data_IF_237716781874
#
_entry.id   IF_237716781874
#
_cell.length_a   1.000
_cell.length_b   1.000
_cell.length_c   1.000
_cell.angle_alpha   90.00
_cell.angle_beta   90.00
_cell.angle_gamma   90.00
#
_symmetry.space_group_name_H-M   'P 1'
#
loop_
_entity.id
_entity.type
_entity.pdbx_description
1 polymer ?
#
# COMPACT_ATOMS: atom_id res chain seq x y z
N UNK A 1 17.37 4.94 -30.79
CA UNK A 1 17.58 6.37 -30.70
C UNK A 1 16.22 7.10 -31.33
N UNK A 2 15.67 6.47 -32.84
CA UNK A 2 14.19 6.97 -33.19
C UNK A 2 13.04 7.44 -32.16
N UNK A 3 12.88 6.34 -31.45
CA UNK A 3 11.47 6.91 -30.54
C UNK A 3 11.84 8.26 -29.62
N UNK A 4 13.25 8.37 -28.61
CA UNK A 4 13.67 9.91 -27.95
C UNK A 4 13.21 11.26 -28.94
N UNK A 5 13.89 10.56 -30.03
CA UNK A 5 14.07 12.32 -31.19
C UNK A 5 12.22 12.27 -31.53
N UNK A 6 11.30 11.24 -31.93
CA UNK A 6 10.19 11.45 -32.25
C UNK A 6 9.08 12.27 -31.32
N UNK A 7 8.96 11.47 -30.23
CA UNK A 7 8.80 12.20 -28.83
C UNK A 7 9.20 14.23 -28.59
N UNK A 8 10.60 13.67 -28.71
CA UNK A 8 10.93 15.46 -28.62
C UNK A 8 10.39 16.22 -29.74
N UNK A 9 10.38 15.83 -31.03
CA UNK A 9 9.64 16.51 -31.98
C UNK A 9 8.01 16.93 -31.89
N UNK A 10 7.52 15.70 -31.73
CA UNK A 10 6.38 16.39 -30.60
C UNK A 10 5.91 17.36 -29.77
N UNK A 11 6.70 16.89 -28.57
CA UNK A 11 6.96 18.02 -27.56
C UNK A 11 6.79 19.48 -27.96
N UNK A 12 8.16 19.89 -28.87
CA UNK A 12 8.66 20.87 -29.73
C UNK A 12 7.18 21.55 -30.70
N UNK A 13 6.28 20.67 -30.85
CA UNK A 13 5.51 20.79 -32.42
C UNK A 13 4.55 21.80 -31.15
N UNK A 14 4.24 20.92 -30.17
CA UNK A 14 3.36 21.53 -28.69
C UNK A 14 3.15 22.48 -28.03
N UNK A 15 4.50 23.25 -28.24
CA UNK A 15 4.83 24.34 -27.82
C UNK A 15 4.15 25.74 -28.10
N UNK A 16 4.23 25.90 -29.35
CA UNK A 16 3.92 27.13 -30.14
C UNK A 16 2.02 27.62 -29.70
N UNK A 17 1.13 26.25 -29.86
CA UNK A 17 0.19 26.19 -29.37
C UNK A 17 0.00 26.59 -28.04
N UNK A 18 0.25 26.01 -27.29
CA UNK A 18 0.55 26.56 -25.81
C UNK A 18 0.38 27.56 -25.22
N UNK A 19 1.76 28.25 -26.18
CA UNK A 19 2.56 29.78 -26.17
C UNK A 19 0.98 30.65 -26.32
N UNK A 20 -0.05 30.06 -27.46
CA UNK A 20 -0.78 31.16 -28.60
C UNK A 20 -2.16 30.92 -27.24
N UNK A 21 -1.89 30.08 -26.67
CA UNK A 21 -3.15 29.67 -25.36
C UNK A 21 -2.87 30.67 -24.25
N UNK A 22 -1.75 30.59 -23.93
CA UNK A 22 -0.89 31.34 -22.83
C UNK A 22 -1.14 33.34 -23.49
N UNK A 23 -0.53 33.55 -24.15
CA UNK A 23 -0.53 35.26 -24.39
C UNK A 23 -2.35 34.90 -24.77
N UNK A 24 -3.29 34.38 -25.50
CA UNK A 24 -4.70 35.16 -25.38
C UNK A 24 -5.27 35.02 -24.21
N UNK A 25 -5.05 34.02 -23.16
CA UNK A 25 -5.59 34.34 -21.62
C UNK A 25 -5.06 35.28 -21.01
N UNK A 26 -3.65 36.02 -21.10
CA UNK A 26 -3.18 37.20 -20.49
C UNK A 26 -3.63 38.20 -21.23
N UNK A 27 -4.03 38.44 -22.52
CA UNK A 27 -4.50 39.31 -22.98
C UNK A 27 -6.07 39.75 -22.95
N UNK A 28 -7.05 38.32 -22.62
CA UNK A 28 -8.44 38.56 -22.33
C UNK A 28 -7.89 38.61 -20.83
N UNK A 29 -7.25 38.36 -19.71
CA UNK A 29 -7.43 39.11 -18.40
C UNK A 29 -7.03 40.95 -18.56
N UNK A 30 -6.02 41.37 -19.27
CA UNK A 30 -5.74 42.03 -19.00
C UNK A 30 -7.05 43.47 -19.43
N UNK A 31 -7.91 43.34 -19.89
CA UNK A 31 -9.30 43.33 -20.35
C UNK A 31 -10.34 43.89 -19.36
N UNK A 32 -10.14 42.64 -18.68
CA UNK A 32 -10.93 42.76 -17.51
C UNK A 32 -10.62 43.03 -16.02
N UNK A 33 -9.49 43.35 -15.94
CA UNK A 33 -8.82 43.20 -14.55
C UNK A 33 -8.37 44.49 -14.14
N UNK A 34 -8.74 44.92 -12.96
CA UNK A 34 -8.11 46.89 -12.90
C UNK A 34 -6.66 46.43 -12.83
N UNK A 35 -6.07 47.69 -13.23
CA UNK A 35 -4.73 47.58 -13.89
C UNK A 35 -3.72 46.91 -12.24
N UNK A 36 -4.15 47.61 -11.63
CA UNK A 36 -3.23 47.39 -10.33
C UNK A 36 -3.49 45.81 -10.00
N UNK A 37 -4.74 45.02 -9.96
CA UNK A 37 -4.29 43.48 -9.82
C UNK A 37 -3.82 43.58 -10.68
N UNK A 38 -4.32 43.51 -12.02
CA UNK A 38 -3.39 42.96 -13.42
C UNK A 38 -1.75 42.75 -12.84
N UNK A 39 -1.20 43.78 -12.87
CA UNK A 39 0.48 43.74 -12.58
C UNK A 39 0.84 42.58 -11.45
N UNK A 40 0.11 42.85 -9.86
CA UNK A 40 0.25 41.59 -8.89
C UNK A 40 0.07 40.63 -9.33
N UNK A 41 -1.21 40.40 -10.04
CA UNK A 41 -1.07 38.50 -10.63
C UNK A 41 0.10 38.32 -11.65
N UNK A 42 0.20 39.41 -12.71
CA UNK A 42 1.66 38.85 -13.47
C UNK A 42 2.62 38.54 -12.91
N UNK A 43 3.39 39.68 -11.70
CA UNK A 43 4.13 39.50 -10.91
C UNK A 43 4.16 38.15 -10.35
N UNK A 44 3.08 37.95 -9.35
CA UNK A 44 3.05 36.10 -9.02
C UNK A 44 3.27 35.21 -10.02
N UNK A 45 2.35 35.71 -11.17
CA UNK A 45 2.55 34.21 -11.98
C UNK A 45 4.33 33.89 -12.44
N UNK A 46 4.83 35.17 -13.02
CA UNK A 46 5.84 34.84 -13.32
C UNK A 46 6.84 34.49 -12.05
N UNK A 47 6.74 34.87 -10.91
CA UNK A 47 7.71 34.21 -9.76
C UNK A 47 7.08 32.77 -9.40
N UNK A 48 6.00 32.33 -9.50
CA UNK A 48 5.11 31.23 -9.64
C UNK A 48 6.33 30.31 -10.69
N UNK A 49 6.11 31.09 -11.99
CA UNK A 49 6.47 29.86 -13.25
C UNK A 49 8.17 29.87 -12.87
N UNK A 50 8.96 30.80 -12.57
CA UNK A 50 10.23 30.79 -12.10
C UNK A 50 10.60 29.61 -11.60
N UNK A 51 9.77 29.89 -10.20
CA UNK A 51 9.98 28.35 -9.19
C UNK A 51 10.05 27.06 -9.63
N UNK A 52 9.00 27.03 -10.38
CA UNK A 52 8.38 25.58 -10.72
C UNK A 52 9.66 25.48 -12.05
N UNK A 53 9.99 26.15 -12.80
CA UNK A 53 11.10 25.80 -14.07
C UNK A 53 12.41 25.64 -13.27
N UNK A 54 12.69 26.17 -11.75
CA UNK A 54 14.10 25.93 -11.17
C UNK A 54 13.99 24.55 -10.75
N UNK A 55 13.00 24.11 -9.85
CA UNK A 55 12.24 22.81 -9.25
C UNK A 55 12.76 21.69 -10.26
N UNK A 56 12.15 21.64 -12.11
CA UNK A 56 11.64 21.11 -12.76
C UNK A 56 13.60 20.79 -13.23
N UNK A 57 14.00 21.81 -13.50
CA UNK A 57 15.33 21.70 -14.62
C UNK A 57 16.25 21.09 -13.17
N UNK A 58 16.27 21.01 -12.15
CA UNK A 58 17.02 20.04 -11.08
C UNK A 58 16.60 18.60 -10.67
N UNK A 59 15.45 18.43 -10.80
CA UNK A 59 14.50 17.08 -11.20
C UNK A 59 15.18 16.64 -12.54
N UNK A 60 15.16 17.05 -13.36
CA UNK A 60 15.81 16.76 -15.37
C UNK A 60 17.38 16.12 -15.01
N UNK A 61 18.26 17.10 -13.74
CA UNK A 61 19.61 16.78 -14.02
C UNK A 61 19.85 16.13 -13.18
N UNK A 62 19.12 15.62 -12.15
CA UNK A 62 18.89 14.61 -10.98
C UNK A 62 19.10 12.75 -11.84
N UNK A 63 18.03 13.28 -12.94
CA UNK A 63 17.34 12.21 -13.55
C UNK A 63 18.72 11.68 -14.70
N UNK A 64 19.21 12.96 -15.34
CA UNK A 64 20.38 13.06 -16.47
C UNK A 64 21.27 12.44 -15.46
N UNK A 65 21.57 12.89 -14.25
CA UNK A 65 22.97 12.31 -13.81
C UNK A 65 22.89 11.12 -12.88
N UNK A 66 21.79 10.28 -12.91
CA UNK A 66 21.56 9.11 -12.49
C UNK A 66 21.84 8.25 -13.71
N UNK A 67 21.01 8.50 -14.53
CA UNK A 67 21.07 7.49 -15.97
C UNK A 67 22.69 7.89 -16.43
N UNK A 68 23.04 8.65 -16.33
CA UNK A 68 25.10 8.92 -16.34
C UNK A 68 25.88 7.62 -15.52
N UNK A 69 25.42 7.45 -14.32
CA UNK A 69 26.11 6.92 -13.19
C UNK A 69 25.68 5.30 -13.61
N UNK A 70 24.24 5.05 -14.06
CA UNK A 70 23.96 3.97 -14.18
C UNK A 70 24.38 3.30 -15.48
N UNK A 71 24.98 4.33 -16.73
CA UNK A 71 25.25 3.87 -18.20
C UNK A 71 27.11 3.82 -17.76
N UNK A 72 27.77 4.43 -16.77
CA UNK A 72 29.10 4.49 -16.62
C UNK A 72 29.71 3.01 -15.43
N UNK A 73 28.59 2.64 -15.01
CA UNK A 73 28.92 1.51 -14.10
C UNK A 73 29.72 -0.14 -14.78
N UNK A 74 30.83 -0.04 -14.85
CA UNK A 74 31.43 -1.64 -15.68
C UNK A 74 30.88 -2.85 -14.25
N UNK A 75 29.65 -3.82 -14.79
CA UNK A 75 29.09 -5.19 -14.50
C UNK A 75 30.62 -4.97 -13.75
N UNK A 76 30.13 -5.67 -12.51
CA UNK A 76 31.10 -6.51 -11.41
C UNK A 76 31.13 -7.69 -12.49
N UNK A 77 32.55 -8.38 -12.77
CA UNK A 77 33.07 -9.20 -13.74
C UNK A 77 32.04 -10.63 -13.23
N UNK A 78 32.02 -11.26 -14.90
CA UNK A 78 31.40 -12.59 -14.28
C UNK A 78 32.61 -13.01 -14.16
N UNK A 79 32.21 -14.41 -12.67
CA UNK A 79 33.32 -14.91 -11.96
C UNK A 79 32.08 -15.95 -11.75
N UNK A 80 32.75 -17.44 -12.39
CA UNK A 80 32.02 -18.48 -12.60
C UNK A 80 30.66 -19.26 -12.07
N UNK A 81 30.11 -19.77 -13.22
CA UNK A 81 28.81 -20.47 -12.60
C UNK A 81 29.72 -21.76 -11.75
N UNK A 82 28.58 -21.71 -10.83
CA UNK A 82 28.32 -22.64 -9.76
C UNK A 82 27.00 -23.46 -9.99
N UNK A 83 27.00 -24.65 -10.17
CA UNK A 83 25.77 -24.92 -10.05
C UNK A 83 25.03 -25.49 -8.27
N UNK A 84 24.17 -24.38 -8.14
CA UNK A 84 23.22 -23.88 -7.15
C UNK A 84 23.17 -25.21 -6.37
N UNK A 85 24.06 -26.05 -5.44
CA UNK A 85 23.64 -27.39 -4.52
C UNK A 85 23.39 -26.02 -3.23
N UNK A 86 22.11 -26.29 -2.59
CA UNK A 86 21.47 -25.37 -2.01
C UNK A 86 22.02 -25.90 0.07
N UNK A 87 23.24 -24.51 -0.04
CA UNK A 87 24.19 -24.64 1.07
C UNK A 87 23.19 -24.04 2.26
N UNK A 88 23.46 -24.80 3.23
CA UNK A 88 22.75 -24.37 4.57
C UNK A 88 23.14 -23.32 5.49
N UNK A 89 24.00 -22.01 5.12
CA UNK A 89 24.02 -21.10 5.23
C UNK A 89 22.74 -20.48 5.34
N UNK A 90 22.10 -20.41 4.32
CA UNK A 90 20.60 -19.38 4.08
C UNK A 90 19.52 -19.49 5.41
N UNK A 91 19.31 -20.67 5.97
CA UNK A 91 18.57 -21.27 6.94
C UNK A 91 18.66 -20.18 8.16
N UNK A 92 20.02 -19.83 8.34
CA UNK A 92 20.23 -18.68 9.51
C UNK A 92 19.58 -17.66 9.53
N UNK A 93 19.27 -17.16 8.57
CA UNK A 93 18.84 -15.45 8.14
C UNK A 93 17.24 -15.95 7.97
N UNK A 94 16.76 -14.97 8.91
CA UNK A 94 15.40 -15.34 8.70
C UNK A 94 14.37 -14.95 7.82
N UNK A 95 15.33 -14.86 5.95
CA UNK A 95 14.37 -14.48 5.21
C UNK A 95 15.05 -15.50 3.92
N UNK A 96 14.24 -15.87 3.08
CA UNK A 96 14.70 -17.16 2.34
C UNK A 96 13.99 -16.40 0.91
N UNK A 97 14.97 -16.67 -0.40
CA UNK A 97 14.33 -16.03 -1.48
C UNK A 97 13.92 -17.18 -2.67
N UNK A 98 13.34 -17.13 -2.98
CA UNK A 98 12.51 -18.46 -3.82
C UNK A 98 12.36 -17.76 -4.56
N UNK A 99 12.52 -16.45 -5.38
CA UNK A 99 12.27 -15.90 -6.26
C UNK A 99 13.44 -15.45 -7.28
N UNK A 100 12.99 -15.53 -8.91
CA UNK A 100 14.25 -15.63 -10.07
C UNK A 100 15.32 -14.22 -9.57
N UNK A 101 14.34 -13.28 -8.78
CA UNK A 101 15.36 -12.35 -8.96
C UNK A 101 16.20 -12.00 -7.17
N UNK A 102 17.16 -11.61 -7.26
CA UNK A 102 18.09 -11.85 -6.12
C UNK A 102 17.65 -10.52 -5.11
N UNK A 103 17.94 -11.10 -4.02
CA UNK A 103 17.72 -9.42 -3.18
C UNK A 103 18.84 -8.93 -2.50
N UNK A 104 18.82 -8.03 -2.72
CA UNK A 104 20.29 -6.96 -2.23
C UNK A 104 20.52 -7.14 -0.56
N UNK A 105 21.37 -7.22 0.26
CA UNK A 105 21.68 -7.18 1.50
C UNK A 105 20.88 -6.22 1.96
N UNK A 106 20.40 -5.52 1.78
CA UNK A 106 19.78 -4.06 2.44
C UNK A 106 18.46 -4.78 2.68
N UNK A 107 17.99 -5.44 1.39
CA UNK A 107 16.26 -5.79 1.22
C UNK A 107 16.44 -6.85 1.96
N UNK A 108 17.05 -7.50 2.44
CA UNK A 108 16.98 -8.82 3.43
C UNK A 108 17.36 -8.00 4.61
N UNK A 109 18.36 -7.35 5.15
CA UNK A 109 18.15 -6.93 6.42
C UNK A 109 16.61 -6.06 6.60
N UNK A 110 16.15 -5.31 6.06
CA UNK A 110 14.44 -4.84 6.05
C UNK A 110 13.65 -6.05 6.11
N UNK A 111 14.22 -7.21 5.27
CA UNK A 111 12.81 -8.04 5.64
C UNK A 111 12.73 -8.82 6.74
N UNK A 112 14.22 -8.97 7.76
CA UNK A 112 14.78 -9.25 8.72
C UNK A 112 13.98 -9.01 10.05
N UNK A 113 13.72 -7.46 10.05
CA UNK A 113 12.83 -6.90 11.05
C UNK A 113 11.18 -7.45 10.84
N UNK A 114 10.58 -8.24 9.95
CA UNK A 114 9.60 -8.52 9.90
C UNK A 114 8.56 -8.16 9.13
N UNK A 115 7.16 -8.89 8.65
CA UNK A 115 5.89 -7.94 8.10
C UNK A 115 4.98 -7.12 8.66
N UNK A 116 5.61 -7.35 10.25
CA UNK A 116 4.86 -6.35 10.75
C UNK A 116 5.40 -5.12 11.68
N UNK A 117 7.12 -5.19 11.02
CA UNK A 117 7.55 -3.79 11.43
C UNK A 117 6.45 -2.66 10.89
N UNK A 118 6.66 -1.46 11.44
CA UNK A 118 5.44 -0.04 11.21
C UNK A 118 7.30 0.98 11.17
N UNK A 119 7.71 1.25 10.31
CA UNK A 119 8.65 2.34 10.22
C UNK A 119 8.43 3.70 11.18
N UNK A 120 8.88 4.60 11.97
CA UNK A 120 8.90 5.49 13.03
C UNK A 120 7.49 6.38 11.22
N UNK A 121 6.52 6.80 11.49
CA UNK A 121 5.48 8.07 10.72
C UNK A 121 5.95 9.11 10.79
N UNK A 122 5.85 10.18 9.85
CA UNK A 122 5.89 11.10 10.04
C UNK A 122 5.57 11.84 10.76
N UNK A 123 4.43 11.84 11.20
CA UNK A 123 2.94 12.05 11.80
C UNK A 123 2.32 11.28 12.58
N UNK A 124 1.95 10.98 14.10
CA UNK A 124 1.35 10.41 14.51
C UNK A 124 0.28 10.25 13.87
N UNK A 125 -0.12 9.04 13.92
CA UNK A 125 -2.16 8.60 13.25
C UNK A 125 -2.78 9.41 14.37
N UNK A 126 -3.56 10.38 14.19
CA UNK A 126 -4.57 11.27 15.11
C UNK A 126 -5.54 10.39 14.85
N UNK A 127 -6.20 10.42 14.17
CA UNK A 127 -7.55 9.64 13.45
C UNK A 127 -8.01 7.95 14.18
N UNK A 128 -6.46 7.32 14.03
CA UNK A 128 -6.67 5.86 14.61
C UNK A 128 -6.38 6.40 16.33
N UNK A 129 -6.23 7.65 16.88
CA UNK A 129 -5.74 7.62 18.08
C UNK A 129 -7.34 8.21 18.37
N UNK A 130 -7.78 9.05 17.77
CA UNK A 130 -9.00 10.14 18.72
C UNK A 130 -10.27 9.02 18.04
N UNK A 131 -10.38 7.84 17.03
CA UNK A 131 -11.71 7.51 16.49
C UNK A 131 -12.25 6.67 17.37
N UNK A 132 -11.18 5.34 17.87
CA UNK A 132 -11.56 4.86 18.92
C UNK A 132 -11.79 5.16 20.22
N UNK A 133 -10.91 6.13 20.87
CA UNK A 133 -11.39 6.81 22.24
C UNK A 133 -13.17 7.52 22.00
N UNK A 134 -13.12 8.49 21.10
CA UNK A 134 -14.71 8.92 21.11
C UNK A 134 -15.52 7.84 20.32
N UNK A 135 -15.62 6.34 20.16
CA UNK A 135 -15.83 5.20 19.78
C UNK A 135 -16.58 5.00 21.25
N UNK A 136 -15.60 4.89 22.32
CA UNK A 136 -15.37 4.58 23.78
C UNK A 136 -16.05 5.40 24.45
N UNK A 137 -16.42 6.49 23.67
CA UNK A 137 -16.75 7.75 25.01
C UNK A 137 -18.32 8.14 24.33
N UNK A 138 -18.72 7.46 23.51
CA UNK A 138 -20.15 7.75 23.43
C UNK A 138 -21.28 6.75 24.65
N UNK A 139 -20.66 5.76 25.43
CA UNK A 139 -21.19 5.28 26.44
C UNK A 139 -21.21 6.22 28.24
N UNK A 140 -19.96 7.01 28.09
CA UNK A 140 -19.68 7.37 29.17
C UNK A 140 -20.10 8.58 29.32
N UNK A 141 -20.81 9.11 30.86
CA UNK A 141 -21.03 10.40 31.31
C UNK A 141 -20.54 11.90 30.52
N UNK A 142 -21.24 12.53 29.93
CA UNK A 142 -20.97 13.83 29.17
C UNK A 142 -19.95 14.22 29.48
N UNK A 143 -20.05 14.47 31.07
CA UNK A 143 -19.30 15.17 31.59
C UNK A 143 -17.59 14.75 32.05
N UNK A 144 -17.44 13.83 32.04
CA UNK A 144 -16.33 13.14 31.86
C UNK A 144 -15.62 12.51 30.41
N UNK A 145 -16.94 12.14 29.81
CA UNK A 145 -16.03 12.62 28.19
C UNK A 145 -15.56 14.07 27.71
N UNK A 146 -16.28 14.77 28.08
CA UNK A 146 -15.52 16.29 27.71
C UNK A 146 -14.58 16.02 28.36
N UNK A 147 -14.41 16.15 29.39
CA UNK A 147 -12.89 16.01 30.53
C UNK A 147 -11.72 15.31 29.32
N UNK A 148 -12.18 14.06 28.79
CA UNK A 148 -11.37 12.80 28.54
C UNK A 148 -11.30 13.57 26.81
N UNK A 149 -11.99 14.03 26.42
CA UNK A 149 -11.60 14.99 24.88
C UNK A 149 -11.14 16.15 25.10
N UNK A 150 -10.51 16.84 26.40
CA UNK A 150 -10.13 17.87 26.74
C UNK A 150 -8.78 17.82 26.91
N UNK A 151 -8.42 16.85 27.50
CA UNK A 151 -6.99 16.25 28.24
C UNK A 151 -6.16 15.77 26.38
N UNK A 152 -6.68 14.72 25.75
CA UNK A 152 -6.69 14.27 25.00
C UNK A 152 -6.10 15.14 23.80
N UNK A 153 -6.58 16.36 23.41
CA UNK A 153 -6.63 17.99 22.58
C UNK A 153 -5.38 18.04 23.24
N UNK A 154 -5.29 18.44 24.42
CA UNK A 154 -4.26 19.15 25.16
C UNK A 154 -3.04 18.22 25.08
N UNK A 155 -3.42 16.95 25.23
CA UNK A 155 -1.99 16.47 24.76
C UNK A 155 -1.71 16.29 23.58
N UNK A 156 -2.05 15.80 22.33
CA UNK A 156 -2.28 15.96 20.82
C UNK A 156 -1.40 17.50 20.54
N UNK A 157 -2.24 18.61 21.17
CA UNK A 157 -1.45 19.99 20.46
C UNK A 157 -0.41 20.26 21.39
N UNK A 158 0.14 19.85 22.33
CA UNK A 158 1.30 20.35 23.44
C UNK A 158 2.35 19.77 23.36
N UNK A 159 2.48 18.17 23.06
CA UNK A 159 3.04 17.78 22.54
C UNK A 159 4.00 17.24 21.61
N UNK A 160 5.26 18.16 21.70
CA UNK A 160 6.30 18.39 20.09
C UNK A 160 6.98 16.55 19.97
N UNK A 161 6.16 15.96 19.40
CA UNK A 161 6.29 14.70 18.28
C UNK A 161 8.40 14.97 17.65
N UNK A 162 8.83 14.32 18.45
CA UNK A 162 10.15 14.43 17.99
C UNK A 162 9.99 12.71 17.43
N UNK A 163 10.42 13.10 16.07
CA UNK A 163 10.02 11.94 15.34
C UNK A 163 11.57 11.43 15.04
N UNK A 164 12.59 10.68 15.94
CA UNK A 164 13.56 9.98 15.66
C UNK A 164 13.36 8.70 14.30
N UNK A 165 13.98 8.31 13.15
CA UNK A 165 13.54 7.68 12.06
C UNK A 165 14.36 5.89 12.65
N UNK A 166 13.48 5.33 12.63
CA UNK A 166 13.58 4.07 12.96
C UNK A 166 14.36 3.30 11.68
N UNK A 167 14.28 3.67 10.21
CA UNK A 167 14.96 3.52 9.52
C UNK A 167 15.36 4.91 8.24
N UNK A 168 16.41 4.74 8.09
CA UNK A 168 17.68 5.59 7.00
C UNK A 168 16.53 5.82 5.99
N UNK A 169 16.97 6.94 5.08
CA UNK A 169 16.39 7.25 4.45
C UNK A 169 16.31 6.33 2.63
N UNK A 170 17.43 5.62 2.82
CA UNK A 170 18.11 4.12 2.03
C UNK A 170 17.38 3.02 2.72
N UNK A 171 16.97 2.76 3.47
CA UNK A 171 16.08 1.73 3.89
C UNK A 171 14.75 1.79 3.12
N UNK A 172 14.12 3.53 3.91
CA UNK A 172 12.85 3.42 3.51
C UNK A 172 12.72 3.26 1.93
N UNK A 173 13.49 3.28 1.37
CA UNK A 173 13.46 3.45 -0.38
C UNK A 173 13.07 1.52 -0.54
N UNK A 174 13.63 0.87 0.03
CA UNK A 174 13.92 -0.46 0.03
C UNK A 174 12.61 -1.11 0.38
N UNK A 175 11.57 -0.10 1.21
CA UNK A 175 10.46 -0.65 0.93
C UNK A 175 9.71 -0.63 -0.19
N UNK A 176 9.98 -0.17 -1.24
CA UNK A 176 9.36 -0.16 -2.59
C UNK A 176 9.55 -1.44 -2.95
N UNK A 177 10.00 -2.43 -2.32
CA UNK A 177 10.09 -4.11 -2.66
C UNK A 177 8.49 -4.22 -2.56
N UNK A 178 7.58 -3.69 -2.43
CA UNK A 178 6.12 -4.10 -2.14
C UNK A 178 5.67 -3.64 -3.20
N UNK A 179 5.98 -2.35 -3.79
CA UNK A 179 5.76 -1.85 -5.28
C UNK A 179 6.05 -2.54 -6.74
N UNK A 180 6.87 -3.92 -6.44
CA UNK A 180 7.01 -4.74 -7.52
C UNK A 180 6.57 -5.58 -7.76
N UNK A 181 5.50 -5.49 -8.62
CA UNK A 181 4.42 -6.62 -8.93
C UNK A 181 4.82 -7.70 -9.05
N UNK A 182 5.42 -7.73 -9.53
CA UNK A 182 6.15 -9.28 -10.33
C UNK A 182 6.27 -10.43 -9.01
N UNK A 183 6.51 -9.96 -7.60
CA UNK A 183 7.30 -10.32 -6.43
C UNK A 183 6.23 -10.23 -5.52
N UNK A 184 6.24 -11.24 -4.63
CA UNK A 184 4.93 -11.72 -3.31
C UNK A 184 6.07 -11.77 -1.98
N UNK A 185 6.00 -11.08 -0.93
CA UNK A 185 6.58 -11.02 0.06
C UNK A 185 5.55 -12.39 0.88
N UNK A 186 5.65 -13.03 1.28
CA UNK A 186 4.96 -14.43 2.15
C UNK A 186 5.72 -14.31 3.62
N UNK A 187 4.52 -14.84 4.68
CA UNK A 187 5.17 -15.51 5.44
C UNK A 187 5.33 -17.07 5.88
N UNK A 188 6.80 -17.62 6.30
CA UNK A 188 6.61 -18.90 6.19
C UNK A 188 5.64 -19.45 6.66
N UNK A 189 4.90 -20.82 6.62
CA UNK A 189 4.33 -21.70 7.21
C UNK A 189 5.27 -22.75 8.22
N UNK A 190 6.39 -21.99 8.76
CA UNK A 190 6.81 -22.44 9.66
C UNK A 190 8.26 -21.11 10.14
N UNK A 191 8.52 -21.13 11.23
CA UNK A 191 10.08 -20.67 11.81
C UNK A 191 10.05 -19.02 11.95
N UNK A 192 8.71 -18.38 11.73
CA UNK A 192 8.89 -17.12 11.58
C UNK A 192 9.51 -16.24 10.25
N UNK A 193 9.78 -17.02 9.27
CA UNK A 193 10.72 -16.68 8.18
C UNK A 193 9.62 -15.76 7.34
N UNK A 194 10.27 -14.90 6.57
CA UNK A 194 10.37 -14.05 5.14
C UNK A 194 10.29 -14.78 4.31
N UNK A 195 9.32 -14.95 3.20
CA UNK A 195 9.61 -15.42 1.37
C UNK A 195 9.49 -14.84 0.59
N UNK A 196 10.10 -14.39 -0.44
CA UNK A 196 9.91 -13.87 -1.65
C UNK A 196 9.92 -15.01 -2.71
N UNK A 197 8.67 -14.94 -3.58
CA UNK A 197 8.10 -15.61 -4.40
C UNK A 197 8.41 -14.76 -5.98
N UNK A 198 8.31 -15.50 -7.07
CA UNK A 198 7.53 -14.87 -8.12
C UNK A 198 6.24 -14.80 -8.13
N UNK A 199 5.39 -14.29 -8.25
CA UNK A 199 4.00 -14.17 -8.77
C UNK A 199 3.35 -14.57 -9.39
N UNK A 200 3.73 -15.33 -10.87
CA UNK A 200 3.97 -16.37 -11.39
C UNK A 200 3.73 -17.67 -11.00
N UNK A 201 4.93 -18.08 -10.31
CA UNK A 201 4.89 -19.23 -9.96
C UNK A 201 4.23 -19.47 -8.22
N UNK A 202 3.65 -18.62 -7.39
CA UNK A 202 2.98 -18.06 -6.95
C UNK A 202 1.68 -18.71 -6.85
N UNK A 203 0.58 -17.89 -8.24
CA UNK A 203 -0.17 -18.03 -9.02
C UNK A 203 -0.40 -19.49 -9.62
N UNK A 204 0.87 -20.03 -9.76
CA UNK A 204 0.70 -21.51 -10.66
C UNK A 204 0.38 -22.50 -9.74
N UNK A 205 1.16 -22.24 -8.51
CA UNK A 205 0.96 -22.97 -6.98
C UNK A 205 -0.24 -23.64 -6.60
N UNK A 206 -0.84 -22.27 -6.49
CA UNK A 206 -2.12 -22.04 -5.56
C UNK A 206 -2.42 -22.71 -6.58
N UNK A 207 -2.83 -22.35 -8.13
CA UNK A 207 -3.96 -23.06 -9.30
C UNK A 207 -3.95 -24.54 -9.28
N UNK A 208 -2.83 -25.16 -9.13
CA UNK A 208 -2.42 -26.69 -9.07
C UNK A 208 -3.30 -27.02 -7.31
N UNK A 209 -2.69 -26.38 -6.51
CA UNK A 209 -4.11 -26.52 -4.89
C UNK A 209 -5.50 -26.61 -5.64
N UNK A 210 -6.13 -25.57 -6.64
CA UNK A 210 -7.26 -25.46 -6.50
C UNK A 210 -7.85 -26.36 -7.86
N UNK A 211 -6.82 -27.44 -8.53
CA UNK A 211 -7.49 -27.84 -9.52
C UNK A 211 -7.38 -29.70 -9.02
N UNK A 212 -7.22 -29.59 -7.18
CA UNK A 212 -7.50 -30.83 -7.42
C UNK A 212 -9.18 -31.28 -6.90
N UNK A 213 -9.08 -32.50 -6.45
CA UNK A 213 -10.84 -32.80 -6.76
C UNK A 213 -11.54 -32.40 -5.41
N UNK A 214 -10.85 -31.67 -4.17
CA UNK A 214 -11.71 -30.98 -3.45
C UNK A 214 -12.04 -29.46 -3.36
N UNK A 215 -11.71 -29.15 -4.49
CA UNK A 215 -12.55 -27.79 -5.04
C UNK A 215 -13.39 -27.74 -5.72
N UNK A 216 -14.32 -26.72 -6.03
CA UNK A 216 -15.37 -26.88 -8.03
C UNK A 216 -15.03 -25.16 -7.58
N UNK A 217 -15.13 -25.36 -8.73
CA UNK A 217 -15.38 -23.70 -9.39
C UNK A 217 -16.69 -23.12 -8.97
N UNK A 218 -17.14 -21.96 -8.80
CA UNK A 218 -18.33 -21.53 -8.64
C UNK A 218 -18.70 -20.43 -9.80
N UNK A 219 -19.93 -20.33 -10.18
CA UNK A 219 -20.21 -20.02 -11.51
C UNK A 219 -20.30 -18.29 -11.16
N UNK A 220 -21.03 -18.03 -10.15
CA UNK A 220 -21.07 -16.47 -9.75
C UNK A 220 -20.71 -16.67 -7.77
N UNK A 221 -20.14 -15.09 -7.45
CA UNK A 221 -19.59 -14.71 -5.93
C UNK A 221 -21.16 -15.39 -4.94
N UNK A 222 -20.96 -15.94 -3.76
CA UNK A 222 -22.21 -16.25 -3.28
C UNK A 222 -22.06 -15.64 -2.07
N UNK A 223 -21.62 -14.47 -2.16
CA UNK A 223 -21.13 -13.69 -1.18
C UNK A 223 -22.41 -12.80 -0.64
N UNK A 224 -22.94 -12.20 -1.70
CA UNK A 224 -24.26 -11.14 -1.30
C UNK A 224 -25.69 -11.76 -0.70
N UNK A 225 -25.64 -13.24 -1.87
CA UNK A 225 -26.49 -14.16 -1.44
C UNK A 225 -26.64 -14.55 0.00
N UNK A 226 -25.52 -15.05 0.63
CA UNK A 226 -24.90 -15.85 1.64
C UNK A 226 -25.14 -14.70 2.79
N UNK A 227 -25.09 -13.47 2.58
CA UNK A 227 -24.96 -12.37 3.23
C UNK A 227 -26.73 -12.27 3.89
N UNK A 228 -27.23 -11.90 2.63
CA UNK A 228 -29.04 -11.73 2.84
C UNK A 228 -29.79 -12.98 3.46
N UNK A 229 -29.56 -14.07 3.20
CA UNK A 229 -29.95 -15.01 3.75
C UNK A 229 -29.88 -14.95 5.27
N UNK A 230 -28.25 -14.87 5.73
CA UNK A 230 -28.25 -14.70 6.86
C UNK A 230 -28.66 -13.40 8.04
N UNK A 231 -28.60 -12.37 6.92
CA UNK A 231 -29.49 -11.47 7.46
C UNK A 231 -30.79 -11.63 7.95
N UNK A 232 -31.56 -12.41 7.24
CA UNK A 232 -33.07 -12.21 7.01
C UNK A 232 -33.45 -13.00 8.46
N UNK A 233 -32.47 -14.22 8.90
CA UNK A 233 -32.71 -14.95 9.85
C UNK A 233 -32.75 -14.61 11.33
N UNK A 234 -31.50 -13.73 10.90
CA UNK A 234 -30.99 -13.05 12.07
C UNK A 234 -31.88 -11.63 12.40
N UNK A 235 -32.41 -11.23 11.69
CA UNK A 235 -33.94 -10.10 11.71
C UNK A 235 -35.31 -11.03 12.44
N UNK A 236 -35.67 -12.42 12.15
CA UNK A 236 -36.11 -13.07 12.42
C UNK A 236 -36.56 -13.36 13.51
N UNK A 237 -34.86 -14.06 14.11
CA UNK A 237 -35.06 -14.49 15.68
C UNK A 237 -34.49 -13.05 16.35
N UNK A 238 -34.24 -12.05 15.64
CA UNK A 238 -34.12 -10.52 17.03
C UNK A 238 -35.51 -10.34 17.02
N UNK A 239 -36.89 -10.41 16.10
CA UNK A 239 -38.23 -10.26 16.12
C UNK A 239 -38.87 -10.80 17.38
N UNK A 240 -38.44 -12.58 17.68
CA UNK A 240 -38.63 -13.17 18.46
C UNK A 240 -38.25 -13.07 19.76
N UNK A 241 -36.56 -13.18 20.07
CA UNK A 241 -35.97 -13.01 21.16
C UNK A 241 -35.94 -12.05 21.83
N UNK A 242 -35.97 -11.18 20.69
CA UNK A 242 -35.31 -9.15 21.07
C UNK A 242 -34.11 -9.43 21.93
N UNK A 243 -33.54 -10.09 21.31
CA UNK A 243 -32.12 -9.93 22.43
C UNK A 243 -31.00 -9.34 21.75
N UNK A 244 -30.53 -8.41 22.22
CA UNK A 244 -29.48 -6.63 21.94
C UNK A 244 -28.56 -7.16 20.87
N UNK A 245 -27.89 -8.65 21.06
CA UNK A 245 -26.36 -9.13 20.24
C UNK A 245 -26.89 -9.58 19.03
N UNK A 246 -28.43 -10.38 19.02
CA UNK A 246 -28.58 -10.84 17.61
C UNK A 246 -29.23 -9.29 16.29
N UNK A 247 -29.79 -8.37 17.25
CA UNK A 247 -30.09 -6.98 16.69
C UNK A 247 -28.99 -6.81 16.35
N UNK A 248 -27.82 -6.61 16.87
CA UNK A 248 -26.40 -6.01 16.52
C UNK A 248 -25.71 -6.44 15.63
N UNK A 249 -26.00 -7.53 15.38
CA UNK A 249 -25.22 -8.92 14.23
C UNK A 249 -26.13 -8.10 13.02
N UNK A 250 -28.05 -8.42 12.90
CA UNK A 250 -28.90 -7.91 12.13
C UNK A 250 -28.55 -6.75 11.62
N UNK A 251 -27.94 -5.48 12.43
CA UNK A 251 -27.82 -4.13 12.00
C UNK A 251 -26.86 -4.31 11.21
N UNK A 252 -25.64 -5.05 12.09
CA UNK A 252 -24.17 -4.78 11.27
C UNK A 252 -24.08 -5.53 9.59
N UNK A 253 -25.15 -6.28 9.29
CA UNK A 253 -25.28 -7.22 8.54
C UNK A 253 -26.05 -6.60 7.71
N UNK A 254 -26.37 -5.39 7.63
CA UNK A 254 -27.47 -4.53 6.41
C UNK A 254 -26.63 -4.16 5.40
N UNK A 255 -25.59 -3.16 5.56
CA UNK A 255 -24.77 -3.15 4.50
C UNK A 255 -23.36 -3.86 4.17
N UNK A 256 -23.16 -4.54 2.64
CA UNK A 256 -22.47 -5.08 1.77
C UNK A 256 -21.53 -4.67 2.06
N UNK A 257 -21.05 -3.19 2.38
CA UNK A 257 -19.50 -2.60 2.48
C UNK A 257 -19.01 -2.75 3.66
N UNK A 258 -19.50 -3.21 4.53
CA UNK A 258 -19.26 -4.02 6.22
C UNK A 258 -18.77 -5.36 5.80
N UNK A 259 -18.85 -5.88 4.88
CA UNK A 259 -18.17 -7.49 4.86
C UNK A 259 -17.12 -7.45 3.35
N UNK A 260 -16.20 -8.57 3.57
CA UNK A 260 -15.63 -8.98 2.48
C UNK A 260 -15.69 -10.23 2.04
N UNK A 261 -15.62 -11.12 0.86
CA UNK A 261 -15.37 -12.54 0.59
C UNK A 261 -14.13 -12.89 1.02
N UNK A 262 -14.66 -13.89 1.66
CA UNK A 262 -13.06 -14.85 1.88
C UNK A 262 -12.18 -14.68 1.41
N UNK A 263 -10.90 -14.27 1.41
CA UNK A 263 -9.60 -14.65 0.27
C UNK A 263 -8.89 -15.84 0.71
N UNK A 264 -8.57 -16.43 -0.18
CA UNK A 264 -7.99 -17.53 -0.15
C UNK A 264 -6.54 -17.05 -0.16
N UNK A 265 -5.27 -17.38 0.51
CA UNK A 265 -3.60 -17.30 0.06
C UNK A 265 -3.29 -18.12 0.54
N UNK A 266 -1.62 -18.46 0.14
CA UNK A 266 -0.85 -19.15 0.53
C UNK A 266 0.15 -19.29 1.50
N UNK A 267 0.84 -20.20 2.16
CA UNK A 267 2.00 -19.79 3.09
C UNK A 267 3.10 -20.83 2.99
N UNK A 268 4.20 -20.36 2.24
CA UNK A 268 5.16 -21.23 1.54
C UNK A 268 5.59 -22.71 2.89
N UNK A 269 5.38 -23.90 2.77
CA UNK A 269 6.10 -24.82 3.39
C UNK A 269 7.66 -25.13 3.21
N UNK A 270 8.50 -23.86 2.63
CA UNK A 270 9.91 -23.92 3.22
C UNK A 270 10.76 -25.07 3.91
N UNK A 271 10.16 -25.57 4.43
CA UNK A 271 10.90 -26.56 5.34
C UNK A 271 10.56 -28.73 4.48
N UNK A 272 9.90 -28.31 3.18
CA UNK A 272 9.49 -29.87 2.70
C UNK A 272 9.85 -29.36 1.08
N UNK A 273 10.60 -30.87 0.67
CA UNK A 273 10.64 -30.82 -0.65
C UNK A 273 9.30 -29.96 -1.65
N UNK A 274 10.18 -29.22 -2.57
CA UNK A 274 9.32 -28.57 -3.50
C UNK A 274 8.73 -27.34 -3.21
N UNK A 275 9.03 -27.45 -1.57
CA UNK A 275 8.06 -25.87 -1.21
C UNK A 275 6.44 -25.96 -1.61
N UNK A 276 5.48 -26.83 -1.13
CA UNK A 276 4.38 -26.78 -1.64
C UNK A 276 4.24 -25.45 -0.37
N UNK A 277 2.58 -24.88 -0.61
CA UNK A 277 2.05 -24.08 -0.31
C UNK A 277 0.65 -25.36 0.91
N UNK A 278 0.72 -24.19 1.76
CA UNK A 278 -0.30 -24.35 2.62
C UNK A 278 -1.90 -23.68 2.45
N UNK A 279 -3.01 -23.60 1.79
CA UNK A 279 -4.10 -22.85 1.45
C UNK A 279 -4.32 -22.20 3.01
N UNK A 280 -4.61 -21.11 3.06
CA UNK A 280 -5.58 -20.51 4.15
C UNK A 280 -6.52 -19.61 3.76
N UNK A 281 -7.84 -19.75 3.97
CA UNK A 281 -8.50 -18.75 3.75
C UNK A 281 -8.89 -18.02 5.12
N UNK A 282 -8.59 -16.48 4.26
CA UNK A 282 -8.73 -15.61 5.06
C UNK A 282 -10.29 -15.07 5.31
N UNK A 283 -11.25 -15.46 6.85
CA UNK A 283 -12.03 -15.09 6.96
C UNK A 283 -12.61 -13.62 7.60
N UNK A 284 -11.15 -13.19 7.44
CA UNK A 284 -11.60 -11.64 8.07
C UNK A 284 -12.61 -10.46 7.87
N UNK A 285 -13.13 -9.78 8.78
CA UNK A 285 -14.57 -9.01 8.32
C UNK A 285 -15.10 -9.98 7.24
N UNK A 286 -15.09 -11.08 7.03
CA UNK A 286 -16.43 -11.69 6.13
C UNK A 286 -17.77 -11.83 6.97
N UNK A 287 -18.89 -12.15 6.10
CA UNK A 287 -19.97 -12.01 6.40
C UNK A 287 -21.08 -12.78 7.90
N UNK A 288 -19.53 -13.70 8.10
CA UNK A 288 -19.65 -14.78 9.23
C UNK A 288 -18.46 -14.45 9.98
N UNK A 289 -17.56 -13.34 10.04
CA UNK A 289 -16.12 -13.19 11.27
C UNK A 289 -16.84 -12.88 12.44
N UNK A 290 -17.92 -11.96 12.68
CA UNK A 290 -18.43 -11.80 13.93
C UNK A 290 -19.45 -12.56 14.56
N UNK A 291 -19.78 -13.82 14.16
CA UNK A 291 -20.47 -14.81 14.40
C UNK A 291 -20.02 -15.77 15.14
N UNK A 292 -18.68 -15.37 15.08
CA UNK A 292 -17.20 -16.78 15.73
C UNK A 292 -16.36 -15.78 16.78
N UNK A 293 -16.56 -15.02 17.05
CA UNK A 293 -16.13 -13.81 18.15
C UNK A 293 -17.23 -14.05 19.46
#
# INVERSE_FOLDING_TARGET
MSLLGNETKRHRARLPRLRAVYMGTVDLLKGWLHKTIYEAFVKHSDFATKTVCVAQKQVLRRKFNWLQVRLTRKPPNAGRNVPHATTESELTTGVINLSSSPLSEREKTILKEGLNFVPTPKQPPFLDIIAPVEDNLSSVDPQKATRIRRNLSTLIRNHRFSTTPSLSRYEMNCLQLKRHFNRIIAKADKGNRIVTVDRSTYIEKMTEILNTNKYTPLSNDPTEASRRNRRSLLVTYATETKEPEIIRLAKHLRFASNYRRPELYGLPKVHKPGDPFRPIVSTINSATSELCR
#
